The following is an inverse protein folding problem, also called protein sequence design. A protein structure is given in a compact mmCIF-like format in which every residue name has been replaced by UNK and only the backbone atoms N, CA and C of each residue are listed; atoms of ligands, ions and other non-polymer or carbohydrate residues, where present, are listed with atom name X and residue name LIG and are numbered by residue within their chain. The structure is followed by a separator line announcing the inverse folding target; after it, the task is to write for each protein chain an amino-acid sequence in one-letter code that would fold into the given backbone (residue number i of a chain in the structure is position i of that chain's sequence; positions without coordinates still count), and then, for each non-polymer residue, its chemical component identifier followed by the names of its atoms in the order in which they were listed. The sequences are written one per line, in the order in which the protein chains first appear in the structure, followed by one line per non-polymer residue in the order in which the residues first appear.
data_IF_258850472827
#
_entry.id   IF_258850472827
#
_cell.length_a   1.000
_cell.length_b   1.000
_cell.length_c   1.000
_cell.angle_alpha   90.00
_cell.angle_beta   90.00
_cell.angle_gamma   90.00
#
_symmetry.space_group_name_H-M   'P 1'
#
loop_
_entity.id
_entity.type
_entity.pdbx_description
1 polymer ?
#
# COMPACT_ATOMS: atom_id res chain seq x y z
N UNK A 1 16.26 -10.54 9.00
CA UNK A 1 16.52 -9.37 9.53
C UNK A 1 15.40 -9.35 10.11
N UNK A 2 14.48 -8.79 11.32
CA UNK A 2 13.08 -8.96 11.29
C UNK A 2 12.76 -7.27 11.36
N UNK A 3 11.19 -7.62 11.20
CA UNK A 3 11.16 -5.84 10.83
C UNK A 3 10.58 -5.08 11.89
N UNK A 4 10.90 -4.18 12.39
CA UNK A 4 10.55 -3.21 13.51
C UNK A 4 9.44 -3.42 14.17
N UNK A 5 8.70 -3.74 15.27
CA UNK A 5 7.64 -3.69 16.29
C UNK A 5 6.33 -2.78 15.47
N UNK A 6 7.02 -1.56 16.07
CA UNK A 6 5.78 -0.16 15.59
C UNK A 6 5.72 -0.23 14.20
N UNK A 7 6.58 -0.84 13.04
CA UNK A 7 5.96 -0.55 11.58
C UNK A 7 4.79 -1.66 11.35
N UNK A 8 5.26 -3.11 11.98
CA UNK A 8 4.12 -4.24 11.39
C UNK A 8 2.60 -3.72 12.55
N UNK A 9 2.52 -3.00 13.52
CA UNK A 9 1.53 -2.68 14.32
C UNK A 9 0.88 -1.45 13.79
N UNK A 10 1.47 -0.52 13.53
CA UNK A 10 0.99 0.82 11.88
C UNK A 10 0.70 -0.20 11.07
N UNK A 11 1.17 -1.08 10.37
CA UNK A 11 0.57 -1.46 9.04
C UNK A 11 -0.46 -2.18 9.24
N UNK A 12 -0.57 -3.21 10.56
CA UNK A 12 -1.53 -4.18 10.82
C UNK A 12 -2.86 -2.86 11.47
N UNK A 13 -2.62 -2.03 12.07
CA UNK A 13 -3.74 -0.51 12.03
C UNK A 13 -4.49 -0.48 10.68
N UNK A 14 -3.72 -0.08 10.09
CA UNK A 14 -4.09 1.16 9.29
C UNK A 14 -4.79 -0.04 8.11
N UNK A 15 -4.68 -1.42 8.14
CA UNK A 15 -5.31 -2.56 7.16
C UNK A 15 -6.58 -3.10 8.01
N UNK A 16 -7.12 -2.89 9.35
CA UNK A 16 -7.84 -3.07 9.92
C UNK A 16 -8.58 -1.54 9.60
N UNK A 17 -8.10 -0.59 9.89
CA UNK A 17 -8.92 0.92 9.37
C UNK A 17 -9.96 0.69 8.50
N UNK A 18 -8.65 0.44 7.08
CA UNK A 18 -9.17 0.24 5.84
C UNK A 18 -10.67 -0.83 5.75
N UNK A 19 -10.21 -1.63 6.61
CA UNK A 19 -11.09 -2.81 6.42
C UNK A 19 -12.71 -2.18 7.35
N UNK A 20 -12.55 -1.65 8.61
CA UNK A 20 -13.82 -0.87 9.61
C UNK A 20 -14.10 0.03 8.11
N UNK A 21 -13.63 0.77 7.97
CA UNK A 21 -14.37 1.77 6.86
C UNK A 21 -15.27 1.13 5.05
N UNK A 22 -14.88 0.17 5.32
CA UNK A 22 -15.24 -0.60 4.82
C UNK A 22 -16.34 -1.38 4.31
N UNK A 23 -16.55 -2.23 5.66
CA UNK A 23 -17.58 -2.51 6.23
C UNK A 23 -18.67 -1.19 6.69
N UNK A 24 -18.26 -0.26 7.38
CA UNK A 24 -18.94 0.80 7.38
C UNK A 24 -19.36 1.32 6.45
N UNK A 25 -19.46 1.55 5.44
CA UNK A 25 -19.39 1.77 4.23
C UNK A 25 -20.41 1.28 3.69
N UNK A 26 -20.33 0.18 3.46
CA UNK A 26 -21.39 -0.80 2.75
C UNK A 26 -22.85 -0.98 3.98
N UNK A 27 -22.57 -0.33 5.37
CA UNK A 27 -23.85 -0.13 6.03
C UNK A 27 -24.81 0.88 5.55
N UNK A 28 -24.24 2.38 5.42
CA UNK A 28 -24.39 3.56 4.63
C UNK A 28 -24.44 3.54 3.33
N UNK A 29 -23.99 2.80 2.71
CA UNK A 29 -24.18 2.76 0.91
C UNK A 29 -23.69 1.88 0.52
N UNK A 30 -24.93 0.90 0.23
CA UNK A 30 -24.45 -0.48 -0.82
C UNK A 30 -24.27 -0.38 -2.08
N UNK A 31 -22.73 -0.91 -1.62
CA UNK A 31 -22.34 -0.70 -3.17
C UNK A 31 -21.87 -2.14 -3.76
N UNK A 32 -22.16 -2.30 -5.01
CA UNK A 32 -21.82 -3.77 -5.59
C UNK A 32 -19.97 -3.85 -5.66
N UNK A 33 -19.53 -4.54 -4.46
CA UNK A 33 -18.02 -4.52 -4.83
C UNK A 33 -18.06 -5.73 -3.79
N UNK A 34 -17.58 -7.00 -5.01
CA UNK A 34 -17.25 -8.20 -4.45
C UNK A 34 -16.29 -8.33 -3.40
N UNK A 35 -16.67 -8.85 -1.97
CA UNK A 35 -15.38 -8.62 -0.95
C UNK A 35 -13.98 -9.09 -1.35
N UNK A 36 -13.88 -9.96 -2.13
CA UNK A 36 -12.73 -10.82 -1.86
C UNK A 36 -11.87 -10.18 -2.71
N UNK A 37 -12.27 -8.96 -3.68
CA UNK A 37 -11.31 -7.75 -4.11
C UNK A 37 -10.89 -6.82 -3.44
N UNK A 38 -11.55 -7.03 -2.69
CA UNK A 38 -11.66 -5.76 -1.31
C UNK A 38 -9.71 -6.64 -0.14
N UNK A 39 -10.39 -7.70 -0.23
CA UNK A 39 -9.78 -8.11 0.58
C UNK A 39 -7.98 -8.58 0.08
N UNK A 40 -7.91 -8.95 -1.22
CA UNK A 40 -6.87 -8.69 -2.64
C UNK A 40 -6.20 -7.76 -2.35
N UNK A 41 -6.62 -6.97 -2.42
CA UNK A 41 -6.62 -5.39 -2.51
C UNK A 41 -5.43 -4.73 -1.23
N UNK A 42 -6.02 -5.26 0.03
CA UNK A 42 -5.41 -4.84 1.20
C UNK A 42 -4.01 -5.97 1.40
N UNK A 43 -4.38 -7.23 1.11
CA UNK A 43 -3.20 -8.18 0.63
C UNK A 43 -1.93 -8.12 -0.02
N UNK A 44 -2.42 -7.38 -1.25
CA UNK A 44 -1.36 -6.63 -1.91
C UNK A 44 -0.68 -5.31 -1.39
N UNK A 45 -1.47 -4.24 -1.35
CA UNK A 45 -0.74 -3.41 -0.62
C UNK A 45 0.18 -3.45 0.71
N UNK A 46 -0.62 -4.59 1.48
CA UNK A 46 0.20 -4.99 2.80
C UNK A 46 1.28 -5.82 2.64
N UNK A 47 1.45 -6.66 1.68
CA UNK A 47 2.92 -7.13 1.19
C UNK A 47 3.82 -6.43 0.31
N UNK A 48 3.24 -5.61 -0.19
CA UNK A 48 4.12 -5.09 -1.36
C UNK A 48 4.18 -3.49 -0.20
N UNK A 49 3.90 -3.20 0.85
CA UNK A 49 4.72 -2.27 1.71
C UNK A 49 6.05 -3.00 2.76
N UNK A 50 5.36 -4.26 2.73
CA UNK A 50 6.29 -4.74 3.97
C UNK A 50 7.87 -4.98 2.98
N UNK A 51 7.24 -5.54 1.58
CA UNK A 51 8.45 -6.08 0.55
C UNK A 51 9.46 -4.23 0.56
N UNK A 52 8.69 -3.30 0.18
CA UNK A 52 9.30 -2.03 -0.16
C UNK A 52 10.08 -1.56 1.45
N UNK A 53 9.76 -1.75 2.61
CA UNK A 53 10.15 -1.57 3.84
C UNK A 53 11.34 -2.33 3.77
N UNK A 54 11.25 -3.75 3.90
CA UNK A 54 12.38 -4.55 3.61
C UNK A 54 13.64 -4.10 3.09
N UNK A 55 13.60 -4.08 1.59
CA UNK A 55 14.61 -3.58 1.01
C UNK A 55 14.86 -2.40 1.08
N UNK A 56 14.55 -1.17 1.55
CA UNK A 56 15.28 -0.13 1.83
C UNK A 56 16.06 -0.08 3.52
N UNK A 57 15.33 -1.39 4.20
CA UNK A 57 15.99 -0.95 5.35
C UNK A 57 17.87 -1.74 4.95
N UNK A 58 17.92 -2.29 3.60
CA UNK A 58 19.60 -2.78 3.28
C UNK A 58 20.33 -1.95 2.74
N UNK A 59 19.35 -0.58 2.62
CA UNK A 59 20.65 0.50 2.18
C UNK A 59 20.52 1.95 3.03
N UNK A 60 20.21 1.15 4.32
CA UNK A 60 20.08 2.04 5.43
C UNK A 60 21.78 2.78 5.87
N UNK A 61 22.40 3.88 5.93
CA UNK A 61 24.11 3.81 6.51
C UNK A 61 24.75 3.73 4.97
N UNK A 62 24.55 3.71 3.48
CA UNK A 62 24.95 3.92 2.20
C UNK A 62 25.18 5.34 2.13
N UNK A 63 25.72 5.62 0.69
CA UNK A 63 25.63 6.91 -0.07
C UNK A 63 24.48 7.70 0.07
N UNK A 64 23.30 8.56 0.38
CA UNK A 64 22.51 9.26 -0.17
C UNK A 64 21.88 9.40 -1.37
N UNK A 65 22.40 8.93 -2.09
CA UNK A 65 22.23 9.07 -3.92
C UNK A 65 22.31 7.70 -4.02
N UNK A 66 22.58 6.66 -3.40
CA UNK A 66 21.87 5.09 -3.30
C UNK A 66 20.61 4.81 -2.71
N UNK A 67 20.21 5.66 -1.83
CA UNK A 67 19.09 5.66 -0.38
C UNK A 67 17.97 5.95 -1.59
N UNK A 68 18.18 6.95 -2.32
CA UNK A 68 17.19 8.04 -3.09
C UNK A 68 17.07 7.10 -4.69
N UNK A 69 17.94 6.49 -5.13
CA UNK A 69 17.99 5.51 -6.25
C UNK A 69 16.96 4.58 -5.78
N UNK A 70 17.59 3.46 -4.88
CA UNK A 70 16.58 2.88 -4.63
C UNK A 70 15.26 3.04 -3.86
N UNK A 71 15.10 3.67 -3.13
CA UNK A 71 13.44 4.46 -3.16
C UNK A 71 12.61 4.52 -4.20
N UNK A 72 13.20 6.07 -5.16
CA UNK A 72 12.55 5.81 -5.93
C UNK A 72 12.50 4.22 -7.02
N UNK A 73 12.97 3.73 -7.55
CA UNK A 73 12.90 2.19 -8.03
C UNK A 73 11.93 1.25 -7.25
N UNK A 74 11.86 1.32 -5.92
CA UNK A 74 10.76 0.74 -5.25
C UNK A 74 9.15 1.37 -4.96
N UNK A 75 9.38 2.40 -5.30
CA UNK A 75 8.02 3.84 -5.62
C UNK A 75 7.66 3.19 -6.93
N UNK A 76 8.52 3.43 -8.07
CA UNK A 76 8.07 2.93 -9.54
C UNK A 76 7.60 1.61 -9.51
N UNK A 77 8.16 0.49 -9.05
CA UNK A 77 7.93 -0.95 -9.07
C UNK A 77 6.36 -0.73 -8.20
N UNK A 78 6.36 -0.63 -7.33
CA UNK A 78 4.99 -0.81 -6.87
C UNK A 78 4.13 0.21 -7.71
N UNK A 79 4.36 1.12 -8.12
CA UNK A 79 3.26 2.16 -9.07
C UNK A 79 3.12 1.27 -10.12
N UNK A 80 4.01 0.41 -10.99
CA UNK A 80 3.73 -0.75 -12.15
C UNK A 80 2.68 -1.56 -11.46
N UNK A 81 3.07 -2.37 -10.58
CA UNK A 81 2.71 -3.49 -10.04
C UNK A 81 0.86 -3.06 -9.12
N UNK A 82 0.86 -1.77 -8.76
CA UNK A 82 -0.18 -1.85 -8.52
C UNK A 82 -1.01 -1.45 -9.51
N UNK A 83 -0.65 -0.10 -11.04
CA UNK A 83 -1.78 -0.72 -12.21
C UNK A 83 -1.54 -1.74 -12.91
N UNK A 84 -0.85 -2.56 -12.52
CA UNK A 84 -1.04 -4.24 -13.67
C UNK A 84 -2.52 -4.60 -12.73
N UNK A 85 -2.20 -4.56 -11.40
CA UNK A 85 -3.05 -5.13 -10.51
C UNK A 85 -4.84 -5.03 -10.70
N UNK A 86 -4.63 -3.22 -11.07
CA UNK A 86 -5.58 -2.58 -11.07
C UNK A 86 -6.20 -2.75 -12.27
N UNK A 87 -5.63 -3.03 -13.33
CA UNK A 87 -6.14 -3.24 -14.78
C UNK A 87 -6.53 -4.80 -14.67
N UNK A 88 -5.84 -5.35 -14.19
CA UNK A 88 -6.53 -7.16 -14.11
C UNK A 88 -7.70 -7.69 -13.31
N UNK A 89 -7.78 -6.86 -12.11
CA UNK A 89 -9.28 -6.83 -11.37
C UNK A 89 -10.00 -6.06 -12.10
N UNK A 90 -10.23 -4.60 -12.69
CA UNK A 90 -11.17 -3.77 -13.47
C UNK A 90 -11.53 -4.01 -14.63
N UNK A 91 -10.49 -5.17 -15.87
CA UNK A 91 -11.08 -5.81 -16.74
C UNK A 91 -12.32 -6.58 -16.53
N UNK A 92 -11.98 -7.36 -15.26
CA UNK A 92 -12.93 -8.39 -14.84
C UNK A 92 -13.75 -8.65 -14.25
N UNK A 93 -13.71 -7.30 -14.04
CA UNK A 93 -14.76 -6.58 -13.25
C UNK A 93 -16.15 -6.34 -13.95
N UNK A 94 -17.72 -6.58 -13.52
CA UNK A 94 -18.29 -5.95 -13.75
C UNK A 94 -18.54 -4.16 -14.17
N UNK A 95 -19.11 -3.62 -15.00
CA UNK A 95 -19.42 -2.82 -15.35
C UNK A 95 -19.92 -1.52 -13.73
N UNK A 96 -20.74 -1.91 -13.36
CA UNK A 96 -21.43 -1.47 -11.76
C UNK A 96 -20.02 -1.65 -10.90
N UNK A 97 -19.38 -2.54 -10.80
CA UNK A 97 -18.38 -2.60 -9.54
C UNK A 97 -16.99 -1.87 -10.16
N UNK A 98 -16.66 -1.38 -11.60
CA UNK A 98 -15.92 -0.63 -11.86
C UNK A 98 -15.38 0.76 -11.18
N UNK A 99 -16.44 1.18 -10.81
CA UNK A 99 -16.24 2.65 -9.92
C UNK A 99 -15.79 2.22 -8.55
N UNK A 100 -17.05 1.88 -8.04
CA UNK A 100 -16.42 1.53 -6.52
C UNK A 100 -15.03 0.61 -6.12
N UNK A 101 -14.39 -0.08 -7.04
CA UNK A 101 -13.28 -0.87 -6.72
C UNK A 101 -11.90 0.18 -7.35
N UNK A 102 -12.65 1.13 -8.22
CA UNK A 102 -11.22 2.50 -8.38
C UNK A 102 -11.16 3.54 -7.56
N UNK A 103 -12.52 3.69 -6.67
CA UNK A 103 -12.28 4.18 -5.30
C UNK A 103 -11.61 3.39 -4.19
N UNK A 104 -11.85 2.57 -4.17
CA UNK A 104 -11.34 1.72 -2.67
C UNK A 104 -9.95 1.86 -3.60
N UNK A 105 -9.51 1.15 -4.54
CA UNK A 105 -8.10 1.16 -5.17
C UNK A 105 -7.42 2.70 -4.83
N UNK A 106 -7.94 3.71 -4.95
CA UNK A 106 -7.16 5.01 -4.90
C UNK A 106 -6.94 5.17 -3.78
N UNK A 107 -8.21 4.71 -2.93
CA UNK A 107 -7.91 5.23 -1.04
C UNK A 107 -6.47 4.05 -0.79
N UNK A 108 -6.71 3.15 -0.75
CA UNK A 108 -5.94 1.96 -0.28
C UNK A 108 -4.47 2.68 -0.49
N UNK A 109 -4.45 2.50 -1.92
CA UNK A 109 -3.38 3.18 -2.46
C UNK A 109 -2.47 4.01 -1.82
N UNK A 110 -3.17 5.65 -1.99
CA UNK A 110 -2.68 6.90 -1.15
C UNK A 110 -2.51 6.16 0.40
N UNK A 111 -3.57 5.63 1.33
CA UNK A 111 -3.45 5.37 2.49
C UNK A 111 -1.91 4.53 2.83
N UNK A 112 -1.95 3.44 2.13
CA UNK A 112 -0.77 2.56 2.19
C UNK A 112 0.53 3.40 2.10
N UNK A 113 0.40 4.33 0.82
CA UNK A 113 1.40 5.42 0.31
C UNK A 113 1.73 6.14 1.47
N UNK A 114 1.17 6.98 1.74
CA UNK A 114 1.28 8.16 3.09
C UNK A 114 2.25 7.15 3.95
N UNK A 115 1.71 6.48 4.36
CA UNK A 115 2.33 5.54 5.47
C UNK A 115 3.15 5.17 5.23
N UNK A 116 3.83 4.56 4.47
CA UNK A 116 5.50 4.37 3.70
C UNK A 116 6.30 5.06 3.57
N UNK A 117 5.53 6.36 2.85
CA UNK A 117 6.96 7.16 2.97
C UNK A 117 6.48 8.17 3.93
N UNK A 118 5.74 7.89 5.20
CA UNK A 118 6.34 8.92 6.61
C UNK A 118 7.49 7.67 7.25
N UNK A 119 6.89 6.39 7.01
CA UNK A 119 7.82 5.50 8.09
C UNK A 119 9.20 5.91 7.09
N UNK A 120 9.90 6.53 5.72
CA UNK A 120 10.43 6.17 5.06
C UNK A 120 11.77 6.91 5.72
N UNK A 121 10.65 9.07 5.96
CA UNK A 121 10.80 9.80 6.28
C UNK A 121 11.75 9.63 7.13
N UNK A 122 11.61 9.08 8.66
CA UNK A 122 11.99 8.46 10.03
C UNK A 122 13.47 7.60 9.88
N UNK A 123 13.93 7.00 8.94
CA UNK A 123 14.84 6.27 8.64
C UNK A 123 15.99 7.29 7.46
N UNK A 124 15.95 8.47 7.35
CA UNK A 124 16.67 8.69 6.41
C UNK A 124 17.92 9.16 7.55
N UNK A 125 19.00 8.81 6.81
CA UNK A 125 20.42 8.99 7.37
C UNK A 125 20.19 10.68 8.03
N UNK A 126 20.43 11.01 8.67
CA UNK A 126 20.85 12.46 9.40
C UNK A 126 22.07 13.00 8.74
N UNK A 127 21.92 14.01 7.83
CA UNK A 127 23.66 14.36 7.49
C UNK A 127 24.35 15.10 8.55
N UNK A 128 25.04 14.51 9.43
CA UNK A 128 26.20 14.91 9.78
C UNK A 128 27.64 14.43 9.24
#
# INVERSE_FOLDING_TARGET
MALPRPFLTGLVLLTLLLLAIYHGSQQVWPFELAEWRFYVLLLFFLLITIFNHSLMKSSIGKRPTLFANRYMMGVVLKLILSLVLFIAIAINSPDAEKIPFGLAFLLSYLAFNAFASRQMLKLKPTDT
#
